data_IF_490415031157
#
_entry.id   IF_490415031157
#
_cell.length_a   1.000
_cell.length_b   1.000
_cell.length_c   1.000
_cell.angle_alpha   90.00
_cell.angle_beta   90.00
_cell.angle_gamma   90.00
#
_symmetry.space_group_name_H-M   'P 1'
#
loop_
_entity.id
_entity.type
_entity.pdbx_description
1 polymer ?
#
# COMPACT_ATOMS: atom_id res chain seq x y z
N UNK A 1 0.34 -6.46 9.02
CA UNK A 1 1.10 -6.11 7.64
C UNK A 1 -0.37 -7.68 6.99
N UNK A 2 -1.17 -7.25 5.85
CA UNK A 2 -1.70 -8.34 5.49
C UNK A 2 -0.68 -9.16 4.64
N UNK A 3 -1.19 -10.73 4.90
CA UNK A 3 -0.62 -11.74 4.43
C UNK A 3 -0.57 -11.41 2.33
N UNK A 4 -1.40 -10.71 1.79
CA UNK A 4 -1.51 -10.38 0.80
C UNK A 4 -0.23 -9.64 0.19
N UNK A 5 -0.27 -8.73 0.72
CA UNK A 5 1.01 -7.56 0.61
C UNK A 5 2.30 -8.68 1.25
N UNK A 6 2.62 -9.52 2.12
CA UNK A 6 3.73 -9.84 2.01
C UNK A 6 3.97 -11.03 0.67
N UNK A 7 2.86 -11.71 0.66
CA UNK A 7 2.69 -12.70 -1.09
C UNK A 7 2.73 -11.53 -2.09
N UNK A 8 2.79 -10.65 -2.19
CA UNK A 8 2.97 -9.34 -3.56
C UNK A 8 4.31 -9.11 -3.54
N UNK A 9 5.30 -8.85 -2.35
CA UNK A 9 6.22 -8.25 -2.27
C UNK A 9 7.46 -9.67 -2.43
N UNK A 10 7.04 -10.69 -2.02
CA UNK A 10 7.91 -11.73 -3.04
C UNK A 10 7.59 -12.38 -3.94
N UNK A 11 6.50 -12.15 -4.46
CA UNK A 11 6.67 -11.63 -6.04
C UNK A 11 7.50 -10.87 -6.99
N UNK A 12 7.38 -10.13 -6.39
CA UNK A 12 7.98 -8.26 -6.82
C UNK A 12 9.25 -8.73 -7.16
N UNK A 13 10.04 -9.89 -6.81
CA UNK A 13 11.26 -10.49 -7.05
C UNK A 13 11.17 -11.26 -8.66
N UNK A 14 10.54 -12.16 -8.48
CA UNK A 14 9.72 -13.17 -9.72
C UNK A 14 9.29 -12.04 -10.90
N UNK A 15 8.28 -11.36 -10.51
CA UNK A 15 7.33 -11.38 -11.44
C UNK A 15 6.76 -9.74 -10.75
N UNK A 16 7.62 -8.65 -11.27
CA UNK A 16 6.90 -7.07 -10.34
C UNK A 16 5.83 -6.31 -11.55
N UNK A 17 5.96 -6.47 -12.67
CA UNK A 17 4.78 -6.27 -12.98
C UNK A 17 3.26 -6.79 -12.99
N UNK A 18 3.38 -7.94 -12.98
CA UNK A 18 1.97 -9.04 -12.51
C UNK A 18 1.76 -8.83 -10.88
N UNK A 19 2.77 -8.21 -9.83
CA UNK A 19 2.55 -8.16 -8.86
C UNK A 19 1.86 -6.45 -8.57
N UNK A 20 2.90 -5.36 -9.07
CA UNK A 20 2.20 -4.23 -8.98
C UNK A 20 0.66 -3.89 -9.86
N UNK A 21 0.57 -5.00 -11.06
CA UNK A 21 -1.08 -4.57 -10.91
C UNK A 21 -2.06 -4.86 -10.09
N UNK A 22 -1.61 -6.07 -9.56
CA UNK A 22 -2.45 -6.64 -8.34
C UNK A 22 -2.17 -5.73 -7.31
N UNK A 23 -1.28 -5.21 -6.91
CA UNK A 23 -1.25 -3.95 -6.10
C UNK A 23 -2.01 -2.75 -6.18
N UNK A 24 -2.26 -2.88 -7.47
CA UNK A 24 -3.03 -1.01 -7.92
C UNK A 24 -4.76 -1.29 -8.14
N UNK A 25 -4.75 -2.81 -8.29
CA UNK A 25 -6.19 -3.50 -8.09
C UNK A 25 -6.85 -2.66 -7.13
N UNK A 26 -5.80 -3.21 -5.64
CA UNK A 26 -5.96 -3.46 -4.43
C UNK A 26 -6.31 -1.87 -3.64
N UNK A 27 -5.01 -1.00 -4.46
CA UNK A 27 -5.19 -0.08 -4.38
C UNK A 27 -6.62 1.12 -4.52
N UNK A 28 -6.82 0.55 -5.89
CA UNK A 28 -8.45 1.06 -6.37
C UNK A 28 -9.91 0.70 -5.53
N UNK A 29 -9.37 -0.70 -5.05
CA UNK A 29 -10.58 -1.56 -4.11
C UNK A 29 -10.48 -0.64 -3.04
N UNK A 30 -9.62 -0.33 -2.17
CA UNK A 30 -9.46 0.24 -1.24
C UNK A 30 -9.84 1.59 -0.94
N UNK A 31 -9.11 2.53 -1.96
CA UNK A 31 -10.22 3.83 -2.35
C UNK A 31 -11.73 3.89 -2.49
N UNK A 32 -12.04 3.14 -3.06
CA UNK A 32 -13.79 2.75 -3.38
C UNK A 32 -14.58 2.23 -1.86
N UNK A 33 -13.90 1.50 -1.15
CA UNK A 33 -13.82 1.08 0.00
C UNK A 33 -13.74 2.40 1.25
N UNK A 34 -12.65 3.10 0.81
CA UNK A 34 -12.50 4.16 2.04
C UNK A 34 -13.51 4.83 1.45
N UNK A 35 -14.01 5.58 0.22
CA UNK A 35 -14.88 6.85 0.20
C UNK A 35 -16.51 6.21 0.58
N UNK A 36 -16.70 5.12 0.72
CA UNK A 36 -17.93 4.22 1.31
C UNK A 36 -18.20 4.26 2.78
N UNK A 37 -16.65 4.57 3.31
CA UNK A 37 -16.64 5.29 4.93
C UNK A 37 -17.86 5.92 5.34
N UNK A 38 -18.58 5.96 5.86
CA UNK A 38 -19.62 7.06 6.73
C UNK A 38 -18.99 7.56 8.30
N UNK A 39 -18.27 7.22 8.81
CA UNK A 39 -17.73 7.36 10.07
C UNK A 39 -16.65 8.34 9.66
N UNK A 40 -16.41 9.66 10.33
CA UNK A 40 -15.52 10.43 9.76
C UNK A 40 -13.98 9.99 10.57
N UNK A 41 -14.27 9.79 11.23
CA UNK A 41 -12.48 9.27 12.27
C UNK A 41 -12.16 7.74 11.47
N UNK A 42 -13.08 7.26 10.98
CA UNK A 42 -12.41 5.79 10.19
C UNK A 42 -12.34 6.26 8.76
N UNK A 43 -13.12 7.26 8.67
CA UNK A 43 -12.95 7.75 7.22
C UNK A 43 -11.77 7.94 6.81
N UNK A 44 -11.40 9.04 8.10
CA UNK A 44 -9.58 9.74 7.82
C UNK A 44 -8.74 8.54 8.20
N UNK A 45 -8.87 7.59 9.33
CA UNK A 45 -8.23 6.67 9.28
C UNK A 45 -7.43 5.67 8.01
N UNK A 46 -8.69 5.61 7.36
CA UNK A 46 -8.97 4.86 5.97
C UNK A 46 -8.10 5.55 4.91
N UNK A 47 -8.48 6.86 4.80
CA UNK A 47 -8.04 7.71 4.04
C UNK A 47 -6.32 7.80 3.95
N UNK A 48 -5.75 7.93 5.23
CA UNK A 48 -4.34 7.99 5.76
C UNK A 48 -3.81 6.64 5.01
N UNK A 49 -4.50 5.53 5.72
CA UNK A 49 -3.87 4.46 4.90
C UNK A 49 -4.08 3.62 3.42
N UNK A 50 -5.27 4.30 2.80
CA UNK A 50 -5.00 4.79 1.01
C UNK A 50 -4.08 5.66 0.68
N UNK A 51 -3.72 6.43 1.43
CA UNK A 51 -2.32 7.75 0.66
C UNK A 51 -1.11 6.82 0.71
N UNK A 52 -0.93 6.05 1.91
CA UNK A 52 0.23 5.65 2.50
C UNK A 52 0.75 4.03 1.08
N UNK A 53 -0.45 3.43 1.11
CA UNK A 53 -0.43 2.35 0.29
C UNK A 53 -0.49 2.57 -1.06
N UNK A 54 -1.35 3.64 -1.63
CA UNK A 54 -0.51 4.32 -2.83
C UNK A 54 0.62 5.08 -3.47
N UNK A 55 1.36 5.46 -2.18
CA UNK A 55 2.95 5.61 -2.21
C UNK A 55 3.71 4.50 -2.27
N UNK A 56 3.27 3.48 -1.57
CA UNK A 56 4.08 1.84 -1.60
C UNK A 56 3.97 1.45 -3.31
N UNK A 57 2.53 1.53 -3.57
CA UNK A 57 2.39 0.83 -4.90
C UNK A 57 3.41 2.01 -6.19
N UNK A 58 3.53 3.04 -6.03
CA UNK A 58 3.99 3.91 -6.86
C UNK A 58 5.40 3.84 -6.98
N UNK A 59 6.02 3.45 -5.49
CA UNK A 59 7.55 2.75 -5.46
C UNK A 59 7.98 1.79 -6.08
N UNK A 60 6.68 0.60 -5.39
CA UNK A 60 7.33 -0.90 -6.39
C UNK A 60 7.10 -0.67 -7.90
N UNK A 61 5.80 0.03 -8.67
CA UNK A 61 5.66 0.40 -9.79
C UNK A 61 7.45 0.72 -10.35
N UNK A 62 7.81 1.98 -9.78
CA UNK A 62 9.41 2.23 -10.12
C UNK A 62 10.23 1.48 -9.98
N UNK A 63 10.36 0.42 -9.22
CA UNK A 63 11.05 -0.33 -8.72
C UNK A 63 11.06 -1.64 -9.89
N UNK A 64 9.42 -1.65 -10.35
CA UNK A 64 9.33 -2.73 -11.49
C UNK A 64 9.77 -2.45 -13.12
N UNK A 65 10.15 -1.28 -13.13
CA UNK A 65 10.67 -0.22 -14.57
C UNK A 65 11.33 -0.64 -14.47
N UNK A 66 12.46 0.05 -13.14
CA UNK A 66 13.92 0.13 -13.32
C UNK A 66 14.50 -0.19 -12.46
N UNK A 67 14.66 -1.34 -11.29
CA UNK A 67 15.19 -1.78 -9.83
C UNK A 67 16.42 -1.55 -9.65
N UNK A 68 17.41 -1.26 -11.03
CA UNK A 68 18.57 -0.93 -10.60
C UNK A 68 18.52 0.77 -9.86
N UNK A 69 17.39 1.61 -10.52
CA UNK A 69 17.69 3.00 -10.24
C UNK A 69 16.73 3.05 -9.00
N UNK A 70 16.15 2.09 -8.31
CA UNK A 70 14.84 2.24 -7.18
C UNK A 70 15.48 2.88 -5.73
N UNK A 71 14.91 3.03 -5.49
CA UNK A 71 15.03 4.00 -4.33
C UNK A 71 14.84 3.48 -2.79
N UNK A 72 15.60 2.40 -2.53
CA UNK A 72 15.41 1.57 -1.62
C UNK A 72 15.02 2.47 0.06
N UNK A 73 15.36 3.41 0.19
CA UNK A 73 15.06 3.83 1.54
C UNK A 73 13.69 4.71 0.65
N UNK A 74 13.20 5.26 0.23
CA UNK A 74 12.06 5.68 -0.40
C UNK A 74 11.16 4.26 0.04
N UNK A 75 11.04 3.40 -0.58
CA UNK A 75 10.72 2.00 -0.70
C UNK A 75 10.42 1.83 0.98
N UNK A 76 11.58 1.37 1.79
CA UNK A 76 11.29 0.74 3.22
C UNK A 76 10.69 2.24 3.52
N UNK A 77 10.88 3.61 3.90
CA UNK A 77 10.04 4.45 4.43
C UNK A 77 8.61 4.24 3.48
N UNK A 78 8.14 3.58 2.74
CA UNK A 78 6.80 3.73 2.14
C UNK A 78 6.05 2.15 3.18
N UNK A 79 6.71 1.01 2.99
CA UNK A 79 6.34 0.07 3.76
C UNK A 79 6.06 0.65 5.54
N UNK A 80 7.29 1.39 5.89
CA UNK A 80 6.86 1.68 7.51
C UNK A 80 5.48 2.45 7.67
N UNK A 81 4.94 3.71 6.49
CA UNK A 81 3.90 4.67 6.61
C UNK A 81 3.15 3.50 6.27
N UNK A 82 2.61 2.66 5.70
CA UNK A 82 1.95 1.72 5.42
C UNK A 82 1.69 0.82 6.96
N UNK A 83 2.76 0.42 7.54
CA UNK A 83 2.49 -0.20 8.60
C UNK A 83 1.98 0.61 9.86
N UNK A 84 2.05 1.83 9.81
CA UNK A 84 1.82 3.18 10.81
C UNK A 84 0.53 3.10 10.55
N UNK A 85 0.23 3.88 9.10
CA UNK A 85 -1.13 3.82 9.06
C UNK A 85 -2.27 2.60 9.41
N UNK A 86 -2.16 1.40 8.97
CA UNK A 86 -2.73 0.28 9.79
C UNK A 86 -2.53 0.20 10.90
N UNK A 87 -1.74 0.42 11.71
CA UNK A 87 -1.78 0.79 13.01
C UNK A 87 -3.00 1.95 13.53
N UNK A 88 -3.08 2.85 13.18
CA UNK A 88 -3.51 3.46 13.34
C UNK A 88 -4.99 3.57 12.87
N UNK A 89 -5.27 2.94 12.03
CA UNK A 89 -6.72 2.13 11.09
C UNK A 89 -7.25 0.86 12.52
N UNK A 90 -6.54 0.65 13.03
CA UNK A 90 -6.45 -0.58 14.45
C UNK A 90 -7.03 0.22 15.33
N UNK A 91 -6.70 0.93 15.49
CA UNK A 91 -7.00 1.76 16.76
C UNK A 91 -8.66 2.76 16.99
N UNK A 92 -8.77 2.86 15.24
CA UNK A 92 -10.42 3.55 15.24
C UNK A 92 -11.52 2.49 15.04
N UNK A 93 -10.90 1.32 14.48
CA UNK A 93 -11.98 0.20 14.43
C UNK A 93 -11.39 -0.71 15.65
N UNK A 94 -10.69 -0.79 16.61
CA UNK A 94 -10.70 -1.60 17.95
C UNK A 94 -11.57 -1.21 18.98
#
# INVERSE_FOLDING_TARGET
MSSELQSQMSTIQSDPTTAVAKLKEFDAKLKTATDEVTNPDVHDAANGFEGSFSKLVTQLEAFAKDPQSADSAALQSSISDVQQSTQDMSKVCG
#
